data_IF_323040381961
#
_entry.id   IF_323040381961
#
_cell.length_a   1.000
_cell.length_b   1.000
_cell.length_c   1.000
_cell.angle_alpha   90.00
_cell.angle_beta   90.00
_cell.angle_gamma   90.00
#
_symmetry.space_group_name_H-M   'P 1'
#
loop_
_entity.id
_entity.type
_entity.pdbx_description
1 polymer ?
#
# COMPACT_ATOMS: atom_id res chain seq x y z
N UNK A 1 -12.52 -45.34 18.97
CA UNK A 1 -11.37 -44.98 18.10
C UNK A 1 -12.69 -44.10 17.01
N UNK A 2 -13.15 -45.04 16.32
CA UNK A 2 -13.97 -44.41 14.78
C UNK A 2 -14.80 -42.64 15.43
N UNK A 3 -15.11 -42.67 16.41
CA UNK A 3 -16.34 -41.56 16.45
C UNK A 3 -14.96 -40.46 17.01
N UNK A 4 -13.87 -40.62 17.93
CA UNK A 4 -13.14 -39.66 17.69
C UNK A 4 -12.25 -38.86 16.74
N UNK A 5 -11.89 -39.63 15.64
CA UNK A 5 -11.48 -39.78 14.10
C UNK A 5 -12.42 -38.69 13.72
N UNK A 6 -13.57 -38.71 13.80
CA UNK A 6 -14.44 -37.89 12.61
C UNK A 6 -14.29 -36.55 13.40
N UNK A 7 -15.03 -36.70 14.88
CA UNK A 7 -14.59 -35.26 15.27
C UNK A 7 -13.67 -33.90 15.35
N UNK A 8 -12.29 -35.46 15.28
CA UNK A 8 -10.85 -34.54 14.81
C UNK A 8 -10.65 -33.89 13.56
N UNK A 9 -11.44 -34.95 12.32
CA UNK A 9 -10.91 -34.62 11.05
C UNK A 9 -12.31 -33.08 10.60
N UNK A 10 -13.50 -33.06 11.46
CA UNK A 10 -14.47 -32.13 11.63
C UNK A 10 -13.95 -30.81 11.81
N UNK A 11 -13.44 -30.92 13.11
CA UNK A 11 -12.62 -29.96 13.99
C UNK A 11 -11.03 -28.65 13.02
N UNK A 12 -10.54 -29.75 12.35
CA UNK A 12 -9.81 -29.57 11.46
C UNK A 12 -9.77 -28.90 10.51
N UNK A 13 -11.22 -29.19 9.52
CA UNK A 13 -11.67 -29.01 8.21
C UNK A 13 -12.52 -27.69 8.55
N UNK A 14 -12.84 -27.52 10.01
CA UNK A 14 -13.72 -26.58 9.82
C UNK A 14 -12.64 -24.90 10.42
N UNK A 15 -11.82 -25.38 10.98
CA UNK A 15 -10.14 -24.59 11.52
C UNK A 15 -9.70 -23.99 9.81
N UNK A 16 -9.41 -24.26 8.89
CA UNK A 16 -9.03 -24.53 7.81
C UNK A 16 -9.79 -23.28 6.80
N UNK A 17 -11.31 -23.53 7.23
CA UNK A 17 -12.70 -23.39 6.51
C UNK A 17 -12.63 -21.39 7.22
N UNK A 18 -11.99 -21.45 8.39
CA UNK A 18 -12.36 -20.19 9.41
C UNK A 18 -10.98 -19.37 9.11
N UNK A 19 -10.22 -20.35 8.69
CA UNK A 19 -9.04 -19.77 8.48
C UNK A 19 -8.90 -19.30 6.63
N UNK A 20 -9.36 -20.00 6.20
CA UNK A 20 -9.40 -19.65 4.84
C UNK A 20 -10.61 -17.67 4.95
N UNK A 21 -11.56 -18.20 4.86
CA UNK A 21 -12.36 -16.92 5.55
C UNK A 21 -11.91 -16.05 5.41
N UNK A 22 -11.31 -15.84 6.93
CA UNK A 22 -10.60 -14.61 7.31
C UNK A 22 -9.30 -14.21 6.17
N UNK A 23 -8.64 -14.49 6.00
CA UNK A 23 -7.42 -14.67 4.95
C UNK A 23 -8.27 -13.89 3.63
N UNK A 24 -9.51 -14.02 3.00
CA UNK A 24 -9.70 -13.63 1.88
C UNK A 24 -11.03 -12.73 2.65
N UNK A 25 -11.39 -12.20 3.55
CA UNK A 25 -12.21 -11.55 4.14
C UNK A 25 -10.96 -10.28 4.83
N UNK A 26 -10.01 -9.89 4.67
CA UNK A 26 -9.04 -8.78 4.50
C UNK A 26 -9.34 -7.84 3.78
N UNK A 27 -9.94 -6.59 4.18
CA UNK A 27 -10.51 -5.49 3.50
C UNK A 27 -9.06 -5.37 2.78
N UNK A 28 -9.12 -4.43 1.62
CA UNK A 28 -8.03 -4.02 0.85
C UNK A 28 -7.75 -2.68 1.48
N UNK A 29 -6.71 -2.99 1.85
CA UNK A 29 -6.31 -1.50 2.24
C UNK A 29 -6.37 -0.44 1.38
N UNK A 30 -7.44 0.35 1.37
CA UNK A 30 -7.38 1.75 0.43
C UNK A 30 -6.49 1.50 -1.40
N UNK A 31 -6.89 0.61 -1.29
CA UNK A 31 -7.11 0.48 -3.14
C UNK A 31 -8.08 1.73 -4.13
N UNK A 32 -7.36 2.49 -4.51
CA UNK A 32 -8.33 3.34 -4.73
C UNK A 32 -8.55 2.96 -6.54
N UNK A 33 -8.16 2.09 -7.33
CA UNK A 33 -8.34 1.60 -8.45
C UNK A 33 -7.53 0.16 -9.00
N UNK A 34 -7.46 0.08 -9.94
CA UNK A 34 -6.82 -1.07 -10.60
C UNK A 34 -6.67 -1.16 -12.12
N UNK A 35 -5.81 -0.97 -13.25
CA UNK A 35 -6.04 -0.92 -14.49
C UNK A 35 -5.15 -2.54 -14.90
N UNK A 36 -5.84 -3.80 -15.51
CA UNK A 36 -5.41 -4.73 -16.11
C UNK A 36 -4.58 -4.18 -17.11
N UNK A 37 -3.35 -5.26 -17.56
CA UNK A 37 -2.12 -4.59 -18.57
C UNK A 37 -1.49 -5.76 -18.97
N UNK A 38 -2.00 -6.98 -18.68
CA UNK A 38 -2.11 -8.45 -19.52
C UNK A 38 -2.91 -9.39 -18.98
N UNK A 39 -3.00 -10.29 -19.85
CA UNK A 39 -4.76 -11.04 -19.99
C UNK A 39 -3.54 -12.03 -19.53
N UNK A 40 -4.06 -13.56 -18.86
CA UNK A 40 -3.61 -14.62 -18.52
C UNK A 40 -4.31 -15.38 -18.19
N UNK A 41 -4.61 -16.74 -19.10
CA UNK A 41 -5.37 -17.81 -19.46
C UNK A 41 -5.33 -18.11 -17.82
N UNK A 42 -4.60 -18.54 -16.97
CA UNK A 42 -4.42 -19.20 -15.71
C UNK A 42 -4.23 -18.42 -14.68
N UNK A 43 -5.04 -18.14 -13.83
CA UNK A 43 -4.81 -16.70 -12.49
C UNK A 43 -5.25 -15.44 -12.89
N UNK A 44 -4.88 -14.50 -12.16
CA UNK A 44 -5.34 -13.31 -11.89
C UNK A 44 -4.59 -12.53 -13.14
N UNK A 45 -5.00 -11.93 -13.86
CA UNK A 45 -4.21 -10.85 -14.77
C UNK A 45 -2.93 -10.40 -14.11
N UNK A 46 -1.86 -9.62 -14.94
CA UNK A 46 -1.37 -8.21 -14.35
C UNK A 46 -1.95 -7.31 -14.56
N UNK A 47 -1.58 -6.36 -13.58
CA UNK A 47 -2.40 -4.93 -13.06
C UNK A 47 -1.37 -4.10 -12.60
N UNK A 48 -2.18 -2.65 -12.97
CA UNK A 48 -1.35 -1.37 -12.44
C UNK A 48 -2.36 -1.70 -10.95
N UNK A 49 -2.14 -1.42 -9.36
CA UNK A 49 -2.61 -0.96 -8.35
C UNK A 49 -2.27 0.66 -8.44
N UNK A 50 -3.08 0.76 -7.86
CA UNK A 50 -3.58 2.76 -7.53
C UNK A 50 -3.76 2.32 -6.04
N UNK A 51 -3.16 2.12 -4.58
CA UNK A 51 -3.75 2.50 -3.08
C UNK A 51 -3.38 3.91 -2.84
N UNK A 52 -4.69 4.45 -1.85
CA UNK A 52 -4.46 5.67 -1.71
C UNK A 52 -3.94 5.82 0.04
N UNK A 53 -3.07 6.72 0.80
CA UNK A 53 -3.08 6.57 2.18
C UNK A 53 -2.93 8.19 2.86
N UNK A 54 -3.17 8.28 3.71
CA UNK A 54 -2.90 9.22 4.75
C UNK A 54 -1.58 9.70 5.40
N UNK A 55 -0.85 10.45 5.63
CA UNK A 55 0.46 10.42 6.48
C UNK A 55 -0.83 10.58 7.78
N UNK A 56 0.05 9.35 8.54
CA UNK A 56 -0.71 9.46 10.36
C UNK A 56 -0.76 10.68 11.23
N UNK A 57 0.51 11.70 10.80
CA UNK A 57 0.81 12.89 11.54
C UNK A 57 0.33 14.23 10.88
N UNK A 58 -0.06 14.09 9.52
CA UNK A 58 -0.30 15.25 8.81
C UNK A 58 -1.61 15.38 8.40
N UNK A 59 -2.45 16.01 8.60
CA UNK A 59 -3.87 16.50 8.44
C UNK A 59 -3.23 16.82 7.04
N UNK A 60 -4.58 16.97 6.18
CA UNK A 60 -4.33 17.92 4.82
C UNK A 60 -3.49 17.35 3.79
N UNK A 61 -2.94 16.29 3.81
CA UNK A 61 -2.17 15.12 2.35
C UNK A 61 -2.72 14.06 2.30
N UNK A 62 -3.41 13.86 0.92
CA UNK A 62 -3.23 12.63 0.63
C UNK A 62 -2.08 12.17 -0.05
N UNK A 63 -2.20 11.30 -0.67
CA UNK A 63 -1.05 10.58 -1.60
C UNK A 63 -1.24 9.30 -1.82
N UNK A 64 -1.14 9.12 -3.30
CA UNK A 64 -1.52 7.58 -3.41
C UNK A 64 0.22 7.20 -4.91
N UNK A 65 0.15 6.16 -4.37
CA UNK A 65 1.11 4.99 -5.05
C UNK A 65 0.63 4.65 -5.95
N UNK A 66 1.59 3.83 -7.28
CA UNK A 66 0.85 3.19 -7.98
C UNK A 66 2.11 2.58 -8.11
N UNK A 67 1.51 0.68 -8.74
CA UNK A 67 2.70 0.00 -8.61
C UNK A 67 1.74 -0.78 -9.88
N UNK A 68 2.85 -1.87 -10.04
CA UNK A 68 2.58 -3.19 -11.12
C UNK A 68 2.64 -4.47 -9.60
N UNK A 69 1.46 -5.28 -10.29
CA UNK A 69 1.46 -6.44 -9.49
C UNK A 69 1.41 -7.83 -10.61
N UNK A 70 2.20 -8.34 -10.25
CA UNK A 70 2.10 -9.49 -11.69
C UNK A 70 1.15 -10.73 -11.26
N UNK A 71 0.40 -10.89 -11.96
CA UNK A 71 -0.54 -11.90 -12.20
C UNK A 71 -0.29 -13.43 -12.63
N UNK A 72 -1.00 -14.00 -13.27
CA UNK A 72 -0.61 -15.86 -13.47
C UNK A 72 -0.69 -16.45 -12.29
N UNK A 73 -0.19 -17.84 -12.66
CA UNK A 73 -0.23 -18.82 -11.23
C UNK A 73 0.45 -18.49 -10.18
N UNK A 74 1.63 -17.92 -10.82
CA UNK A 74 3.40 -16.90 -9.67
C UNK A 74 2.29 -16.51 -8.64
N UNK A 75 1.74 -15.02 -9.44
CA UNK A 75 1.27 -14.16 -8.80
C UNK A 75 0.14 -14.34 -7.94
N UNK A 76 -1.21 -15.45 -7.87
CA UNK A 76 -2.07 -16.03 -7.23
C UNK A 76 -1.31 -16.71 -6.77
N UNK A 77 -0.23 -17.62 -6.03
CA UNK A 77 0.44 -18.25 -5.19
C UNK A 77 1.27 -16.87 -4.36
N UNK A 78 1.29 -15.95 -4.82
CA UNK A 78 2.20 -14.85 -3.96
C UNK A 78 3.53 -14.94 -4.00
N UNK A 79 4.42 -15.51 -5.14
CA UNK A 79 5.50 -16.05 -5.69
C UNK A 79 5.93 -15.32 -6.45
N UNK A 80 5.66 -14.29 -7.14
CA UNK A 80 5.40 -13.54 -8.10
C UNK A 80 6.68 -12.47 -7.51
N UNK A 81 7.77 -12.70 -8.67
CA UNK A 81 8.68 -11.11 -8.11
C UNK A 81 8.51 -9.70 -8.54
N UNK A 82 7.42 -9.09 -8.16
CA UNK A 82 6.83 -8.10 -8.45
C UNK A 82 8.04 -6.78 -8.65
N UNK A 83 8.11 -6.22 -9.82
CA UNK A 83 9.22 -5.18 -9.79
C UNK A 83 8.98 -4.09 -8.56
N UNK A 84 10.48 -3.94 -8.10
CA UNK A 84 10.63 -2.77 -7.26
C UNK A 84 10.14 -1.78 -7.67
N UNK A 85 9.54 -1.37 -8.99
CA UNK A 85 9.16 0.34 -9.56
C UNK A 85 7.57 0.58 -8.95
N UNK A 86 8.06 1.75 -7.76
CA UNK A 86 6.59 2.28 -7.56
C UNK A 86 6.72 3.48 -7.73
N UNK A 87 5.70 4.59 -8.29
CA UNK A 87 5.81 6.22 -8.17
C UNK A 87 4.62 6.47 -7.19
N UNK A 88 5.01 7.50 -6.02
CA UNK A 88 3.91 8.15 -5.70
C UNK A 88 3.77 9.30 -6.17
N UNK A 89 2.28 10.11 -5.90
CA UNK A 89 2.37 11.30 -5.81
C UNK A 89 1.35 12.06 -4.80
N UNK A 90 1.92 13.03 -3.83
CA UNK A 90 1.20 13.30 -3.21
C UNK A 90 0.61 14.54 -3.42
N UNK A 91 -0.18 15.25 -2.49
CA UNK A 91 -0.93 16.80 -2.78
C UNK A 91 -1.49 17.17 -1.28
N UNK A 92 -1.27 18.50 -0.99
CA UNK A 92 -2.19 19.35 -0.19
C UNK A 92 -3.94 19.24 -0.66
N UNK A 93 -4.64 18.48 0.08
CA UNK A 93 -5.77 18.27 -0.16
C UNK A 93 -7.00 19.32 0.69
N UNK A 94 -6.54 19.96 2.02
CA UNK A 94 -7.01 20.81 2.85
C UNK A 94 -5.81 21.73 3.28
N UNK A 95 -6.46 22.31 5.02
CA UNK A 95 -5.42 22.63 5.42
C UNK A 95 -4.39 21.66 6.35
N UNK A 96 -3.50 21.88 6.30
CA UNK A 96 -2.07 20.96 6.77
C UNK A 96 -2.22 21.50 8.22
N UNK A 97 -2.42 20.26 9.23
CA UNK A 97 -2.24 20.03 10.74
C UNK A 97 -1.71 18.99 10.96
N UNK A 98 -0.71 19.39 11.39
CA UNK A 98 1.00 18.46 12.08
C UNK A 98 0.15 18.34 14.11
N UNK A 99 -0.17 17.25 13.69
CA UNK A 99 -0.32 16.47 15.17
C UNK A 99 0.64 16.70 16.15
N UNK A 100 1.91 15.92 16.07
CA UNK A 100 2.71 15.92 16.34
C UNK A 100 4.39 16.54 15.73
N UNK A 101 5.56 16.10 16.49
CA UNK A 101 6.90 16.48 15.79
C UNK A 101 6.99 15.65 14.79
N UNK A 102 7.62 16.11 13.99
CA UNK A 102 7.90 15.45 12.66
C UNK A 102 9.42 14.76 13.06
N UNK A 103 9.47 13.07 13.13
CA UNK A 103 11.13 12.64 12.55
C UNK A 103 10.94 12.68 11.29
N UNK A 104 12.47 13.32 10.57
CA UNK A 104 12.47 13.24 9.01
C UNK A 104 13.31 11.09 9.49
N UNK A 105 12.79 10.87 8.03
CA UNK A 105 12.70 9.45 7.77
C UNK A 105 11.70 8.44 8.40
N UNK A 106 10.70 9.38 9.17
CA UNK A 106 9.64 8.54 9.98
C UNK A 106 8.50 7.87 8.46
N UNK A 107 8.46 6.19 8.73
CA UNK A 107 7.61 6.10 7.99
C UNK A 107 6.30 6.28 8.18
N UNK A 108 5.68 6.50 7.14
CA UNK A 108 4.13 6.73 7.12
C UNK A 108 3.63 5.91 6.31
N UNK A 109 4.10 4.68 5.37
CA UNK A 109 3.24 3.94 4.75
C UNK A 109 4.22 2.76 4.55
N UNK A 110 3.75 1.73 4.90
CA UNK A 110 4.38 0.11 4.42
C UNK A 110 3.54 -1.24 3.84
N UNK A 111 4.19 -1.78 2.89
CA UNK A 111 3.23 -2.86 2.03
C UNK A 111 3.96 -3.84 2.19
N UNK A 112 3.17 -5.10 2.57
CA UNK A 112 4.49 -6.27 2.36
C UNK A 112 4.18 -7.08 0.75
N UNK A 113 5.35 -6.73 -0.13
CA UNK A 113 5.07 -7.02 -1.51
C UNK A 113 5.05 -9.07 -1.68
N UNK A 114 5.78 -9.26 -1.12
CA UNK A 114 5.75 -10.76 -1.19
C UNK A 114 6.25 -11.57 0.20
N UNK A 115 5.63 -12.87 -0.13
CA UNK A 115 5.84 -14.15 1.15
C UNK A 115 7.61 -14.26 1.56
N UNK A 116 8.30 -13.57 0.53
CA UNK A 116 9.86 -13.54 0.90
C UNK A 116 10.64 -12.83 0.19
N UNK A 117 10.15 -11.42 1.47
CA UNK A 117 11.21 -10.21 1.71
C UNK A 117 11.42 -8.69 0.97
N UNK A 118 10.36 -8.67 0.03
CA UNK A 118 10.59 -7.16 -0.70
C UNK A 118 9.34 -6.38 0.36
N UNK A 119 9.37 -5.43 1.38
CA UNK A 119 8.72 -4.45 1.03
C UNK A 119 8.62 -2.72 0.69
N UNK A 120 7.75 -2.47 0.49
CA UNK A 120 7.67 -0.99 -0.83
C UNK A 120 7.04 -0.27 0.73
N UNK A 121 8.31 0.79 1.07
CA UNK A 121 8.30 1.78 2.16
C UNK A 121 7.59 2.75 1.80
N UNK A 122 7.23 4.19 2.45
CA UNK A 122 7.05 5.44 2.39
C UNK A 122 7.76 6.32 3.64
N UNK A 123 8.81 7.36 3.51
CA UNK A 123 9.19 7.79 4.61
C UNK A 123 9.00 9.41 4.19
N UNK A 124 8.99 10.16 5.29
CA UNK A 124 8.66 11.54 5.11
C UNK A 124 10.09 12.05 5.72
N UNK A 125 10.03 13.21 5.19
CA UNK A 125 11.42 14.00 5.26
C UNK A 125 10.26 15.98 5.51
N UNK A 126 11.27 16.40 6.25
CA UNK A 126 10.27 17.78 6.75
C UNK A 126 11.29 18.93 5.92
N UNK A 127 11.45 18.94 5.02
CA UNK A 127 12.45 20.38 4.59
C UNK A 127 11.81 22.28 5.07
N UNK A 128 12.31 22.00 6.32
CA UNK A 128 11.77 23.05 7.24
C UNK A 128 12.58 24.69 6.39
N UNK A 129 13.55 24.63 5.83
CA UNK A 129 13.74 25.77 4.60
C UNK A 129 13.07 26.49 4.06
N UNK A 130 12.03 25.13 2.57
CA UNK A 130 11.12 25.59 1.79
C UNK A 130 10.33 25.47 2.27
N UNK A 131 9.76 24.93 4.10
CA UNK A 131 8.31 24.88 3.80
C UNK A 131 7.12 23.59 3.59
N UNK A 132 8.60 22.41 2.88
CA UNK A 132 7.67 21.31 2.27
C UNK A 132 7.89 19.88 2.93
N UNK A 133 6.77 18.79 2.97
CA UNK A 133 6.51 18.21 2.97
C UNK A 133 7.10 16.84 1.38
N UNK A 134 8.39 16.04 2.05
CA UNK A 134 9.04 15.36 1.20
C UNK A 134 8.61 14.17 1.27
N UNK A 135 8.06 13.13 0.63
CA UNK A 135 7.81 11.53 0.59
C UNK A 135 8.87 11.10 -0.15
N UNK A 136 9.05 10.33 0.16
CA UNK A 136 10.35 9.13 -0.19
C UNK A 136 9.31 7.54 -0.82
N UNK A 137 9.21 7.16 -1.55
CA UNK A 137 8.98 5.77 -1.76
C UNK A 137 10.05 5.01 -2.18
N UNK A 138 10.28 3.67 -1.75
CA UNK A 138 11.73 3.02 -1.99
C UNK A 138 11.16 1.15 -1.65
N UNK A 139 11.79 0.35 -2.05
CA UNK A 139 11.47 -1.27 -1.59
C UNK A 139 13.23 -1.36 -0.82
N UNK A 140 13.31 -1.74 0.73
CA UNK A 140 14.01 -2.10 1.40
C UNK A 140 14.88 -3.43 0.34
N UNK A 141 14.68 -4.00 -0.27
CA UNK A 141 15.65 -5.60 -1.02
C UNK A 141 16.14 -4.79 -1.56
N UNK A 142 17.60 -5.17 -1.51
CA UNK A 142 18.80 -4.96 -2.26
C UNK A 142 19.24 -6.30 -2.74
N UNK A 143 19.09 -6.73 -3.94
CA UNK A 143 19.92 -7.88 -4.76
C UNK A 143 21.26 -7.20 -5.22
N UNK A 144 21.70 -6.64 -6.23
CA UNK A 144 22.28 -5.73 -6.69
C UNK A 144 21.75 -4.55 -6.98
N UNK A 145 23.18 -3.31 -6.66
CA UNK A 145 22.79 -1.91 -7.23
C UNK A 145 21.61 -1.26 -6.03
N UNK A 146 21.30 0.28 -6.83
CA UNK A 146 20.75 1.00 -5.61
C UNK A 146 19.46 0.62 -5.62
N UNK A 147 18.50 0.74 -4.73
CA UNK A 147 16.98 0.58 -4.73
C UNK A 147 16.32 1.28 -5.51
N UNK A 148 15.31 1.18 -5.99
CA UNK A 148 14.43 1.91 -7.09
C UNK A 148 14.07 3.29 -5.95
N UNK A 149 13.21 4.21 -6.36
CA UNK A 149 12.45 4.91 -5.44
C UNK A 149 11.82 6.11 -6.47
N UNK A 150 11.24 7.02 -5.85
CA UNK A 150 10.29 7.85 -6.27
C UNK A 150 10.19 8.68 -5.08
N UNK A 151 10.05 9.82 -5.31
CA UNK A 151 9.43 11.19 -4.76
C UNK A 151 8.46 12.00 -5.19
N UNK A 152 8.17 12.44 -4.00
CA UNK A 152 6.72 13.86 -3.71
C UNK A 152 7.13 14.78 -2.81
N UNK A 153 7.03 15.93 -3.41
CA UNK A 153 6.72 17.12 -2.55
C UNK A 153 5.76 18.07 -2.73
N UNK A 154 5.46 18.20 -1.39
CA UNK A 154 4.09 18.73 -1.16
C UNK A 154 4.38 20.56 0.00
N UNK A 155 4.38 21.10 -0.49
CA UNK A 155 4.75 22.46 -0.27
C UNK A 155 3.27 22.57 0.90
N UNK A 156 3.64 23.16 2.27
CA UNK A 156 2.48 23.73 2.78
C UNK A 156 1.71 25.22 2.56
N UNK A 157 0.93 25.16 2.18
CA UNK A 157 0.64 26.52 1.59
C UNK A 157 -0.82 27.01 2.50
N UNK A 158 -1.23 27.96 2.26
CA UNK A 158 -2.28 28.50 3.20
C UNK A 158 -3.61 28.06 2.11
N UNK A 159 -4.45 27.42 2.96
CA UNK A 159 -5.49 26.54 2.53
C UNK A 159 -6.88 27.80 2.49
N UNK A 160 -7.26 28.79 1.63
CA UNK A 160 -8.53 29.47 1.76
C UNK A 160 -9.54 28.28 2.20
N UNK A 161 -10.52 28.96 2.56
CA UNK A 161 -11.23 28.15 2.97
C UNK A 161 -12.56 27.57 1.82
N UNK A 162 -11.86 26.43 0.43
CA UNK A 162 -12.48 25.96 -0.19
C UNK A 162 -13.86 25.40 0.73
N UNK A 163 -15.26 25.93 0.54
CA UNK A 163 -16.78 25.21 0.42
C UNK A 163 -16.67 23.98 -0.82
N UNK A 164 -15.81 23.01 -1.08
CA UNK A 164 -15.98 21.74 -1.89
C UNK A 164 -17.22 21.73 -1.60
N UNK A 165 -18.53 21.99 -3.17
CA UNK A 165 -19.21 21.62 -3.14
C UNK A 165 -19.21 20.03 -3.56
N UNK A 166 -19.46 19.67 -2.52
CA UNK A 166 -19.55 17.57 -2.31
C UNK A 166 -19.43 16.93 -3.71
N UNK A 167 -18.61 16.16 -3.88
CA UNK A 167 -18.78 14.94 -5.45
C UNK A 167 -19.85 14.12 -4.56
N UNK A 168 -20.94 13.58 -4.85
CA UNK A 168 -22.07 12.96 -3.79
C UNK A 168 -21.09 10.94 -3.52
N UNK A 169 -21.01 11.47 -2.82
CA UNK A 169 -20.45 9.88 -2.20
C UNK A 169 -21.83 8.71 -2.63
#
# INVERSE_FOLDING_TARGET
MRKLRLIVGAGVLAVVLLFGLWVFSRPERGTTGSVSTRFHLLGPNDKIVVDGFDDPKVDGVACHIARAQTGGLKGGLGVAEDTSDASIACRQVGPIRIAEELRDGERVFDERRSLLFKTLQVVRFFDRKRNVLVYVAYSDRIIEGSPKNSISSVPIMNWPGMQTSGIPR
#
